data_IF_202474264176
#
_entry.id   IF_202474264176
#
_cell.length_a   1.000
_cell.length_b   1.000
_cell.length_c   1.000
_cell.angle_alpha   90.00
_cell.angle_beta   90.00
_cell.angle_gamma   90.00
#
_symmetry.space_group_name_H-M   'P 1'
#
loop_
_entity.id
_entity.type
_entity.pdbx_description
1 polymer ?
#
# COMPACT_ATOMS: atom_id res chain seq x y z
N UNK A 1 6.87 -9.23 20.89
CA UNK A 1 6.96 -8.62 19.96
C UNK A 1 5.95 -7.49 19.57
N UNK A 2 6.29 -6.55 19.42
CA UNK A 2 4.86 -5.46 19.13
C UNK A 2 3.51 -5.59 18.18
N UNK A 3 4.22 -6.27 17.15
CA UNK A 3 3.36 -6.43 16.04
C UNK A 3 3.48 -7.60 15.89
N UNK A 4 2.10 -8.16 15.50
CA UNK A 4 1.58 -9.89 15.29
C UNK A 4 2.02 -9.59 13.60
N UNK A 5 2.13 -10.52 13.28
CA UNK A 5 2.27 -10.72 11.98
C UNK A 5 1.28 -10.95 10.61
N UNK A 6 0.53 -10.62 10.73
CA UNK A 6 -0.51 -10.38 10.00
C UNK A 6 -0.44 -8.72 9.87
N UNK A 7 -0.43 -7.33 10.55
CA UNK A 7 -0.98 -6.08 10.26
C UNK A 7 -0.15 -5.65 9.08
N UNK A 8 1.17 -6.44 8.72
CA UNK A 8 2.02 -6.13 8.03
C UNK A 8 2.18 -5.88 6.16
N UNK A 9 1.12 -6.90 5.68
CA UNK A 9 0.64 -6.79 4.54
C UNK A 9 -0.27 -5.81 4.22
N UNK A 10 -1.34 -5.74 5.26
CA UNK A 10 -1.83 -4.74 5.38
C UNK A 10 -1.68 -3.31 5.14
N UNK A 11 -0.73 -2.73 6.24
CA UNK A 11 0.10 -1.94 5.90
C UNK A 11 1.13 -1.49 4.65
N UNK A 12 1.32 -2.44 4.19
CA UNK A 12 2.06 -2.31 2.94
C UNK A 12 0.51 -2.49 1.53
N UNK A 13 -0.29 -2.97 2.03
CA UNK A 13 -0.96 -3.07 0.71
C UNK A 13 -2.27 -1.62 0.78
N UNK A 14 -1.80 -0.76 2.18
CA UNK A 14 -2.11 0.53 2.36
C UNK A 14 -1.50 1.82 1.92
N UNK A 15 -0.53 1.23 1.60
CA UNK A 15 0.70 1.73 1.41
C UNK A 15 1.02 2.09 -0.39
N UNK A 16 0.73 0.77 -1.06
CA UNK A 16 0.59 0.36 -2.66
C UNK A 16 -0.65 1.39 -2.83
N UNK A 17 -2.07 1.31 -2.09
CA UNK A 17 -3.27 1.89 -2.37
C UNK A 17 -3.28 3.22 -2.51
N UNK A 18 -2.32 3.70 -1.75
CA UNK A 18 -2.54 5.24 -1.50
C UNK A 18 -1.36 6.18 -2.34
N UNK A 19 -0.18 4.86 -2.35
CA UNK A 19 0.96 5.97 -2.79
C UNK A 19 1.06 5.19 -4.53
N UNK A 20 0.65 4.17 -5.31
CA UNK A 20 0.69 3.47 -6.12
C UNK A 20 1.49 2.38 -6.18
N UNK A 21 2.13 1.21 -7.27
CA UNK A 21 2.94 0.29 -7.39
C UNK A 21 4.20 0.71 -6.69
N UNK A 22 4.44 -0.23 -5.56
CA UNK A 22 6.02 -0.36 -5.11
C UNK A 22 6.56 -0.62 -5.56
N UNK A 23 8.02 0.70 -5.24
CA UNK A 23 9.44 0.80 -6.68
C UNK A 23 9.77 -0.87 -6.78
N UNK A 24 10.02 -1.24 -7.69
CA UNK A 24 10.74 -2.98 -7.60
C UNK A 24 12.58 -2.98 -6.65
N UNK A 25 13.27 -1.61 -6.82
CA UNK A 25 14.24 -1.81 -5.93
C UNK A 25 14.10 -1.52 -4.48
N UNK A 26 12.83 -1.49 -3.98
CA UNK A 26 12.22 -1.49 -2.44
C UNK A 26 12.35 -2.71 -2.49
N UNK A 27 12.04 -3.51 -3.05
CA UNK A 27 11.17 -4.68 -3.13
C UNK A 27 12.39 -5.63 -3.52
N UNK A 28 13.26 -5.57 -3.94
CA UNK A 28 14.25 -6.37 -4.46
C UNK A 28 15.64 -6.25 -2.88
N UNK A 29 15.47 -4.99 -2.14
CA UNK A 29 15.86 -5.15 -1.58
C UNK A 29 15.15 -5.48 0.26
N UNK A 30 14.03 -6.30 -0.18
CA UNK A 30 13.10 -6.41 1.25
C UNK A 30 14.07 -7.18 1.97
N UNK A 31 13.89 -7.50 3.28
CA UNK A 31 14.13 -8.83 4.29
C UNK A 31 13.87 -9.71 3.66
N UNK A 32 14.20 -11.11 3.54
CA UNK A 32 13.71 -12.20 3.86
C UNK A 32 13.01 -12.62 3.95
N UNK A 33 12.33 -12.03 5.14
CA UNK A 33 10.95 -12.11 6.03
C UNK A 33 9.78 -11.28 5.04
N UNK A 34 10.41 -10.37 4.61
CA UNK A 34 8.71 -9.78 3.87
C UNK A 34 9.24 -10.64 2.46
N UNK A 35 9.66 -11.36 2.09
CA UNK A 35 9.38 -12.09 0.49
C UNK A 35 8.37 -12.64 0.55
N UNK A 36 7.66 -13.52 1.41
CA UNK A 36 6.53 -13.59 1.84
C UNK A 36 5.35 -13.19 1.46
N UNK A 37 5.40 -11.46 1.41
CA UNK A 37 4.35 -10.78 1.11
C UNK A 37 4.57 -10.78 -0.41
N UNK A 38 5.38 -10.86 -0.95
CA UNK A 38 5.37 -10.77 -2.97
C UNK A 38 4.99 -11.74 -3.48
N UNK A 39 4.45 -11.37 -4.16
CA UNK A 39 4.22 -13.17 -5.29
C UNK A 39 5.25 -12.43 -6.61
N UNK A 40 5.76 -13.88 -6.81
CA UNK A 40 7.36 -13.14 -7.69
C UNK A 40 8.33 -12.55 -7.50
N UNK A 41 8.17 -11.81 -6.43
CA UNK A 41 9.31 -10.94 -5.74
C UNK A 41 8.84 -9.44 -6.53
N UNK A 42 7.81 -9.17 -6.90
CA UNK A 42 7.13 -7.98 -7.89
C UNK A 42 6.16 -7.53 -7.70
N UNK A 43 5.29 -8.10 -7.19
CA UNK A 43 4.14 -7.29 -6.54
C UNK A 43 3.56 -7.71 -5.36
N UNK A 44 3.02 -7.11 -4.95
CA UNK A 44 2.54 -7.13 -3.20
C UNK A 44 1.28 -8.95 -2.94
N UNK A 45 1.41 -9.65 -2.51
CA UNK A 45 0.51 -11.03 -2.67
C UNK A 45 -0.77 -9.93 -1.97
N UNK A 46 -1.49 -9.18 -2.53
CA UNK A 46 -2.68 -8.83 -2.24
C UNK A 46 -3.71 -8.45 -3.38
N UNK A 47 -5.15 -9.11 -3.19
CA UNK A 47 -5.88 -9.14 -1.83
C UNK A 47 -5.96 -10.88 -1.33
N UNK A 48 -5.64 -11.57 -2.19
CA UNK A 48 -5.18 -12.99 -2.05
C UNK A 48 -4.00 -13.71 -0.39
N UNK A 49 -3.09 -12.63 0.29
CA UNK A 49 -2.40 -13.27 1.16
C UNK A 49 -3.21 -12.17 2.41
N UNK A 50 -4.36 -11.65 2.11
CA UNK A 50 -5.11 -10.89 3.14
C UNK A 50 -5.21 -11.62 4.55
N UNK A 51 -5.12 -10.89 5.51
CA UNK A 51 -5.47 -11.53 6.89
C UNK A 51 -6.93 -11.83 7.23
N UNK A 52 -7.72 -11.14 6.73
CA UNK A 52 -9.15 -11.00 7.40
C UNK A 52 -9.83 -9.98 5.92
N UNK A 53 -11.25 -10.24 6.26
CA UNK A 53 -12.08 -9.61 5.53
C UNK A 53 -11.81 -8.14 5.80
N UNK A 54 -11.66 -7.88 7.09
CA UNK A 54 -12.16 -6.55 7.77
C UNK A 54 -10.60 -5.92 7.49
N UNK A 55 -9.52 -6.86 7.36
CA UNK A 55 -7.99 -6.16 6.52
C UNK A 55 -8.25 -5.32 5.10
N UNK A 56 -9.07 -6.81 4.67
CA UNK A 56 -9.62 -6.12 3.20
C UNK A 56 -10.40 -4.77 3.01
N UNK A 57 -11.41 -4.57 3.53
CA UNK A 57 -11.88 -3.69 4.07
C UNK A 57 -11.61 -2.42 4.45
N UNK A 58 -10.01 -2.31 5.35
CA UNK A 58 -9.26 -1.28 5.45
C UNK A 58 -8.79 -0.50 4.31
N UNK A 59 -8.22 -1.58 4.08
CA UNK A 59 -7.07 -1.29 2.54
C UNK A 59 -8.54 0.12 1.53
N UNK A 60 -9.31 -0.86 1.72
CA UNK A 60 -10.68 -0.49 0.47
C UNK A 60 -11.09 0.82 0.77
N UNK A 61 -11.11 0.97 2.02
CA UNK A 61 -11.52 2.49 2.27
C UNK A 61 -10.54 3.83 2.52
N UNK A 62 -9.11 3.15 1.96
CA UNK A 62 -8.38 4.73 2.11
C UNK A 62 -8.79 5.10 0.81
N UNK A 63 -8.79 6.60 0.56
CA UNK A 63 -8.63 7.35 -0.43
C UNK A 63 -7.36 7.38 -1.45
N UNK A 64 -7.50 6.52 -2.98
CA UNK A 64 -6.18 6.85 -3.72
C UNK A 64 -5.53 8.19 -3.34
N UNK A 65 -4.48 8.58 -3.44
CA UNK A 65 -3.67 10.31 -2.58
C UNK A 65 -3.94 10.65 -3.93
N UNK A 66 -4.31 10.48 -5.53
CA UNK A 66 -4.64 10.82 -6.80
C UNK A 66 -5.50 12.01 -6.33
N UNK A 67 -6.89 11.74 -4.93
CA UNK A 67 -7.70 12.90 -4.68
C UNK A 67 -6.72 13.88 -3.89
N UNK A 68 -5.82 13.43 -2.78
CA UNK A 68 -5.51 14.52 -2.20
C UNK A 68 -4.79 16.19 -3.50
N UNK A 69 -4.03 15.28 -4.11
CA UNK A 69 -3.48 15.96 -5.16
C UNK A 69 -4.24 17.33 -6.19
N UNK A 70 -5.38 16.23 -6.73
CA UNK A 70 -6.16 16.75 -7.45
C UNK A 70 -6.81 17.89 -6.98
N UNK A 71 -7.29 18.52 -5.54
CA UNK A 71 -8.09 19.50 -4.74
C UNK A 71 -6.92 20.76 -4.74
N UNK A 72 -5.60 19.98 -4.50
CA UNK A 72 -4.36 20.91 -4.07
C UNK A 72 -3.60 21.39 -5.42
N UNK A 73 -4.22 21.32 -6.66
CA UNK A 73 -3.64 21.56 -7.86
C UNK A 73 -5.07 22.58 -8.41
N UNK A 74 -6.19 22.38 -7.78
CA UNK A 74 -7.25 23.44 -8.27
C UNK A 74 -7.13 24.71 -7.68
N UNK A 75 -6.55 24.49 -5.82
CA UNK A 75 -6.48 25.88 -5.34
C UNK A 75 -5.03 26.12 -5.93
N UNK A 76 -4.10 25.73 -6.31
CA UNK A 76 -2.62 26.75 -7.11
C UNK A 76 -3.03 27.11 -8.25
N UNK A 77 -3.97 26.78 -9.16
CA UNK A 77 -4.19 27.40 -10.19
C UNK A 77 -5.21 28.08 -10.57
N UNK A 78 -6.09 28.52 -9.69
CA UNK A 78 -7.08 29.50 -9.58
C UNK A 78 -6.54 31.10 -8.78
N UNK A 79 -5.21 31.06 -8.48
CA UNK A 79 -4.65 31.77 -7.52
C UNK A 79 -3.60 32.24 -8.15
N UNK A 80 -2.86 32.55 -9.23
CA UNK A 80 -2.39 33.36 -9.85
C UNK A 80 -2.82 34.04 -11.44
#
# INVERSE_FOLDING_TARGET
ALFQTHENLEHLAMMEKVLGPLPKHMIARADRRAEKYFRRGLRLDWPEGAASRESMKAVWKLPRLQRIWSCNMSIILLGI
#
